data_IF_420331692671
#
_entry.id   IF_420331692671
#
_cell.length_a   1.000
_cell.length_b   1.000
_cell.length_c   1.000
_cell.angle_alpha   90.00
_cell.angle_beta   90.00
_cell.angle_gamma   90.00
#
_symmetry.space_group_name_H-M   'P 1'
#
loop_
_entity.id
_entity.type
_entity.pdbx_description
1 polymer ?
#
# COMPACT_ATOMS: atom_id res chain seq x y z
N UNK A 1 -22.69 13.70 3.00
CA UNK A 1 -21.70 12.24 2.23
C UNK A 1 -20.49 12.31 2.68
N UNK A 2 -20.22 11.16 2.46
CA UNK A 2 -18.75 10.77 2.74
C UNK A 2 -18.39 11.01 1.70
N UNK A 3 -16.83 11.28 1.87
CA UNK A 3 -16.19 11.86 1.08
C UNK A 3 -15.04 10.52 1.14
N UNK A 4 -14.40 9.87 0.22
CA UNK A 4 -13.55 9.54 -0.26
C UNK A 4 -12.23 9.88 -0.74
N UNK A 5 -10.94 9.84 -0.12
CA UNK A 5 -9.83 10.48 -1.16
C UNK A 5 -8.87 9.08 -0.41
N UNK A 6 -8.34 8.70 -2.17
CA UNK A 6 -7.23 7.82 -2.90
C UNK A 6 -5.76 8.63 -2.39
N UNK A 7 -5.27 8.18 -1.24
CA UNK A 7 -4.04 8.12 -0.81
C UNK A 7 -2.57 7.54 -1.28
N UNK A 8 -2.91 6.10 -1.88
CA UNK A 8 -2.34 5.75 -2.51
C UNK A 8 -1.21 6.31 -3.80
N UNK A 9 -0.22 5.50 -4.17
CA UNK A 9 1.05 6.05 -4.96
C UNK A 9 0.76 5.05 -5.95
N UNK A 10 0.54 5.59 -7.45
CA UNK A 10 1.19 4.63 -8.58
C UNK A 10 1.54 3.43 -8.07
N UNK A 11 1.58 2.35 -8.83
CA UNK A 11 2.45 1.20 -8.79
C UNK A 11 3.24 0.98 -10.33
N UNK A 12 4.33 2.09 -10.11
CA UNK A 12 5.58 2.29 -10.87
C UNK A 12 6.99 1.93 -11.28
N UNK A 13 7.53 1.56 -12.31
CA UNK A 13 9.41 2.00 -11.59
C UNK A 13 9.71 3.33 -11.15
N UNK A 14 9.81 3.81 -10.16
CA UNK A 14 10.25 4.71 -9.63
C UNK A 14 11.46 5.31 -9.04
N UNK A 15 12.30 6.50 -9.18
CA UNK A 15 13.76 6.44 -8.41
C UNK A 15 14.05 6.51 -6.86
N UNK A 16 12.57 6.54 -6.58
CA UNK A 16 12.64 6.14 -5.20
C UNK A 16 12.33 5.05 -4.58
N UNK A 17 12.43 4.12 -5.93
CA UNK A 17 11.66 2.82 -4.85
C UNK A 17 13.42 2.01 -4.85
N UNK A 18 13.80 1.95 -4.20
CA UNK A 18 14.95 1.12 -3.69
C UNK A 18 15.09 -0.84 -4.52
N UNK A 19 14.11 -1.14 -4.99
CA UNK A 19 13.98 -2.10 -6.01
C UNK A 19 12.94 -1.88 -7.02
N UNK A 20 13.58 -2.12 -7.97
CA UNK A 20 12.84 -1.47 -9.04
C UNK A 20 10.99 -2.43 -9.47
N UNK A 21 10.50 -1.59 -9.26
CA UNK A 21 8.92 -2.34 -9.63
C UNK A 21 9.11 -2.36 -11.25
N UNK A 22 8.67 -3.57 -12.07
CA UNK A 22 8.39 -3.87 -13.32
C UNK A 22 6.92 -4.01 -13.94
N UNK A 23 6.68 -3.07 -14.46
CA UNK A 23 5.07 -3.54 -15.06
C UNK A 23 5.15 -3.75 -16.80
N UNK A 24 4.82 -4.21 -17.20
CA UNK A 24 4.44 -5.03 -18.59
C UNK A 24 2.99 -5.29 -19.17
N UNK A 25 3.18 -4.30 -19.57
CA UNK A 25 1.07 -4.01 -20.22
C UNK A 25 1.55 -5.14 -21.82
N UNK A 26 0.27 -5.92 -21.54
CA UNK A 26 -0.28 -7.28 -23.09
C UNK A 26 -1.47 -6.03 -23.31
N UNK A 27 -1.44 -6.10 -24.39
CA UNK A 27 -3.05 -5.47 -25.03
C UNK A 27 -3.63 -6.64 -25.90
N UNK A 28 -5.09 -6.26 -25.88
CA UNK A 28 -6.01 -7.18 -26.38
C UNK A 28 -5.44 -7.88 -27.86
N UNK A 29 -4.73 -7.27 -28.40
CA UNK A 29 -4.07 -8.48 -29.75
C UNK A 29 -3.33 -9.30 -29.18
N UNK A 30 -2.59 -8.77 -28.54
CA UNK A 30 -1.16 -9.77 -27.71
C UNK A 30 -2.01 -11.33 -27.50
N UNK A 31 -3.31 -11.05 -27.03
CA UNK A 31 -3.73 -12.71 -25.79
C UNK A 31 -4.26 -12.92 -26.63
N UNK A 32 -4.97 -12.65 -27.97
CA UNK A 32 -5.75 -13.66 -28.70
C UNK A 32 -5.40 -15.29 -28.78
N UNK A 33 -4.10 -15.08 -28.73
CA UNK A 33 -3.80 -16.55 -29.32
C UNK A 33 -3.80 -17.29 -28.05
N UNK A 34 -3.67 -16.79 -26.84
CA UNK A 34 -3.71 -17.41 -25.37
C UNK A 34 -5.33 -17.58 -25.05
N UNK A 35 -6.09 -17.04 -25.44
CA UNK A 35 -7.29 -17.49 -25.18
C UNK A 35 -7.64 -18.55 -26.36
N UNK A 36 -7.42 -18.20 -27.38
CA UNK A 36 -7.89 -19.37 -28.48
C UNK A 36 -7.29 -20.76 -27.29
N UNK A 37 -6.45 -20.97 -26.90
CA UNK A 37 -5.37 -22.04 -26.30
C UNK A 37 -6.25 -22.33 -25.45
N UNK A 38 -6.00 -21.89 -24.58
CA UNK A 38 -7.06 -21.71 -22.85
C UNK A 38 -8.38 -22.47 -23.03
N UNK A 39 -9.47 -21.50 -23.79
CA UNK A 39 -10.97 -21.58 -23.84
C UNK A 39 -11.22 -22.33 -25.10
N UNK A 40 -10.22 -22.60 -25.68
CA UNK A 40 -10.55 -24.00 -27.83
C UNK A 40 -11.85 -22.22 -28.09
N UNK A 41 -11.51 -21.43 -27.81
CA UNK A 41 -12.27 -20.58 -29.09
C UNK A 41 -11.89 -20.21 -30.19
N UNK A 42 -12.68 -19.11 -31.39
CA UNK A 42 -12.32 -19.44 -32.66
C UNK A 42 -12.25 -17.50 -32.52
N UNK A 43 -11.87 -16.70 -33.88
CA UNK A 43 -11.50 -15.47 -33.90
C UNK A 43 -13.36 -15.31 -33.99
N UNK A 44 -14.30 -15.97 -34.42
CA UNK A 44 -15.74 -15.42 -34.45
C UNK A 44 -16.15 -15.42 -33.14
N UNK A 45 -15.96 -16.19 -32.09
CA UNK A 45 -16.35 -15.87 -30.51
C UNK A 45 -15.56 -15.16 -29.88
N UNK A 46 -14.77 -13.66 -30.34
CA UNK A 46 -13.89 -12.66 -29.54
C UNK A 46 -14.54 -11.54 -30.40
N UNK A 47 -15.26 -10.85 -29.67
CA UNK A 47 -15.74 -9.46 -30.02
C UNK A 47 -14.44 -8.90 -30.57
N UNK A 48 -14.85 -8.17 -31.67
CA UNK A 48 -14.03 -7.51 -32.79
C UNK A 48 -12.57 -8.21 -32.92
N UNK A 49 -12.51 -9.74 -32.67
CA UNK A 49 -11.24 -9.99 -32.69
C UNK A 49 -10.36 -9.94 -32.00
N UNK A 50 -10.87 -9.20 -30.55
CA UNK A 50 -10.07 -8.86 -29.25
C UNK A 50 -9.94 -10.00 -28.37
N UNK A 51 -8.87 -9.86 -27.64
CA UNK A 51 -8.86 -10.88 -26.74
C UNK A 51 -8.91 -9.98 -25.23
N UNK A 52 -8.36 -10.21 -24.40
CA UNK A 52 -8.08 -9.92 -22.69
C UNK A 52 -6.66 -8.39 -22.80
N UNK A 53 -6.84 -7.31 -22.16
CA UNK A 53 -5.83 -6.86 -22.04
C UNK A 53 -5.17 -7.61 -20.12
N UNK A 54 -3.70 -7.38 -20.44
CA UNK A 54 -3.26 -7.97 -18.92
C UNK A 54 -1.97 -7.16 -18.57
N UNK A 55 -1.81 -7.32 -17.74
CA UNK A 55 -0.54 -6.42 -17.23
C UNK A 55 0.27 -7.60 -16.01
N UNK A 56 1.94 -7.72 -16.23
CA UNK A 56 2.48 -8.62 -15.96
C UNK A 56 3.22 -7.67 -14.69
N UNK A 57 3.10 -7.49 -12.93
CA UNK A 57 3.64 -7.04 -12.56
C UNK A 57 4.77 -7.87 -11.52
N UNK A 58 6.37 -7.36 -11.39
CA UNK A 58 7.56 -7.84 -10.76
C UNK A 58 8.11 -6.58 -10.15
N UNK A 59 7.53 -6.92 -8.38
CA UNK A 59 8.19 -6.62 -7.26
C UNK A 59 8.24 -6.62 -5.87
N UNK A 60 8.86 -5.95 -5.01
CA UNK A 60 8.50 -6.64 -3.96
C UNK A 60 7.28 -6.16 -3.31
N UNK A 61 6.71 -6.79 -2.17
CA UNK A 61 5.54 -6.65 -1.11
C UNK A 61 5.69 -5.05 -0.38
N UNK A 62 7.42 -4.45 -0.44
CA UNK A 62 7.19 -3.38 0.06
C UNK A 62 7.29 -2.11 -0.80
N UNK A 63 6.29 -2.40 -2.22
CA UNK A 63 6.99 -1.00 -3.20
C UNK A 63 5.36 -0.12 -2.73
N UNK A 64 5.65 0.66 -3.60
CA UNK A 64 4.19 1.68 -3.45
C UNK A 64 3.45 2.05 -1.85
N UNK A 65 2.31 2.27 -2.00
CA UNK A 65 1.54 2.10 -0.97
C UNK A 65 1.02 0.89 -0.48
N UNK A 66 1.44 0.80 0.56
CA UNK A 66 1.07 -1.39 1.45
C UNK A 66 1.36 -1.02 2.30
N UNK A 67 0.79 -1.76 3.07
CA UNK A 67 0.91 -2.31 4.65
C UNK A 67 1.53 -3.62 4.98
N UNK A 68 2.03 -2.71 5.63
CA UNK A 68 3.12 -3.95 6.74
C UNK A 68 2.47 -5.12 7.56
N UNK A 69 3.31 -6.36 7.90
CA UNK A 69 2.70 -6.91 8.54
C UNK A 69 3.56 -6.79 10.18
N UNK A 70 3.38 -7.47 11.12
CA UNK A 70 3.92 -7.83 12.24
C UNK A 70 5.29 -8.32 12.56
N UNK A 71 5.40 -9.48 11.23
CA UNK A 71 6.20 -10.35 10.83
C UNK A 71 7.42 -9.63 9.96
N UNK A 72 6.43 -8.55 9.55
CA UNK A 72 7.77 -7.91 8.87
C UNK A 72 9.06 -7.10 9.61
N UNK A 73 8.65 -6.86 10.27
CA UNK A 73 9.61 -6.53 11.75
C UNK A 73 10.39 -7.53 12.73
N UNK A 74 9.76 -8.19 12.74
CA UNK A 74 9.69 -9.34 14.49
C UNK A 74 9.44 -10.78 13.75
N UNK A 75 10.17 -12.01 14.17
CA UNK A 75 9.36 -13.10 14.26
C UNK A 75 8.15 -13.09 15.53
N UNK A 76 8.38 -12.32 16.57
CA UNK A 76 7.82 -12.48 17.89
C UNK A 76 6.87 -10.99 17.67
N UNK A 77 6.11 -10.80 18.48
CA UNK A 77 5.53 -9.85 18.73
C UNK A 77 4.10 -9.97 19.87
N UNK A 78 5.04 -9.06 21.09
CA UNK A 78 3.88 -9.30 22.47
C UNK A 78 4.40 -10.64 23.36
N UNK A 79 5.60 -11.21 22.79
CA UNK A 79 5.96 -12.39 23.78
C UNK A 79 5.02 -13.62 22.93
N UNK A 80 4.42 -13.52 21.97
CA UNK A 80 3.50 -14.41 20.54
C UNK A 80 4.07 -14.71 19.35
N UNK A 81 4.41 -15.68 18.50
CA UNK A 81 4.73 -15.47 16.99
C UNK A 81 3.90 -14.41 16.26
N UNK A 82 4.35 -13.24 15.61
CA UNK A 82 4.07 -12.41 15.06
C UNK A 82 3.00 -12.47 13.62
N UNK A 83 1.79 -11.63 13.55
CA UNK A 83 1.15 -12.38 12.23
C UNK A 83 2.01 -11.90 11.28
N UNK A 84 1.62 -12.64 10.17
CA UNK A 84 1.27 -12.36 8.82
C UNK A 84 0.65 -11.33 8.14
N UNK A 85 0.66 -11.02 7.11
CA UNK A 85 -0.55 -10.29 6.52
C UNK A 85 -2.09 -10.87 6.46
N UNK A 86 -1.65 -12.13 6.22
CA UNK A 86 -3.27 -12.57 6.10
C UNK A 86 -3.96 -13.04 7.07
N UNK A 87 -2.98 -12.82 8.00
CA UNK A 87 -3.35 -13.69 9.41
C UNK A 87 -3.94 -11.90 10.54
N UNK A 88 -4.33 -10.59 9.42
CA UNK A 88 -4.71 -9.70 10.48
C UNK A 88 -6.30 -9.61 9.94
N UNK A 89 -6.92 -9.27 10.80
CA UNK A 89 -8.20 -9.35 10.76
C UNK A 89 -8.64 -7.51 10.27
N UNK A 90 -9.17 -8.12 8.94
CA UNK A 90 -10.02 -6.50 8.05
C UNK A 90 -10.76 -5.28 8.97
N UNK A 91 -11.20 -5.68 10.24
CA UNK A 91 -11.45 -4.61 11.00
C UNK A 91 -10.29 -3.71 11.61
N UNK A 92 -9.03 -4.38 11.53
CA UNK A 92 -8.18 -3.20 12.10
C UNK A 92 -8.01 -2.57 11.18
N UNK A 93 -7.93 -2.29 9.66
CA UNK A 93 -7.87 -1.32 8.48
C UNK A 93 -8.76 -0.33 8.29
N UNK A 94 -9.74 -0.49 9.06
CA UNK A 94 -11.37 0.69 8.77
C UNK A 94 -11.61 0.94 10.45
N UNK A 95 -11.11 2.10 11.14
CA UNK A 95 -11.37 3.16 12.09
C UNK A 95 -11.58 4.04 11.98
N UNK A 96 -11.62 4.66 13.38
CA UNK A 96 -11.43 6.22 13.62
C UNK A 96 -9.82 6.37 13.58
N UNK A 97 -9.49 7.47 12.43
CA UNK A 97 -7.78 8.19 12.43
C UNK A 97 -7.76 9.05 12.98
N UNK A 98 -6.31 9.34 13.61
CA UNK A 98 -5.79 10.51 14.00
C UNK A 98 -4.36 10.83 13.98
N UNK A 99 -4.71 11.90 13.15
CA UNK A 99 -3.32 12.17 12.66
C UNK A 99 -2.37 13.31 13.64
N UNK A 100 -0.97 13.14 13.70
CA UNK A 100 -0.10 13.81 14.34
C UNK A 100 0.78 14.25 13.83
N UNK A 101 0.86 15.73 14.04
CA UNK A 101 1.84 16.29 13.07
C UNK A 101 2.97 16.23 13.81
N UNK A 102 4.29 15.98 13.12
CA UNK A 102 5.65 16.00 13.16
C UNK A 102 6.25 16.59 12.22
N UNK A 103 5.97 17.32 11.39
CA UNK A 103 6.93 17.83 10.25
C UNK A 103 7.54 19.02 11.24
N UNK A 104 7.49 19.32 12.21
CA UNK A 104 8.59 20.39 12.90
C UNK A 104 10.03 19.07 13.48
N UNK A 105 9.68 18.04 13.28
CA UNK A 105 10.93 17.78 13.52
C UNK A 105 11.68 17.68 12.61
N UNK A 106 13.12 17.49 13.03
CA UNK A 106 14.13 17.95 11.70
C UNK A 106 14.54 15.89 10.97
N UNK A 107 14.61 16.60 9.58
CA UNK A 107 14.90 15.35 8.54
C UNK A 107 15.87 14.20 9.28
N UNK A 108 15.31 12.99 9.21
CA UNK A 108 16.22 11.57 9.87
C UNK A 108 16.07 11.58 11.72
N UNK A 109 15.58 12.83 12.15
CA UNK A 109 15.37 12.52 13.30
C UNK A 109 14.20 11.57 13.70
N UNK A 110 14.49 10.31 14.84
CA UNK A 110 13.60 9.56 15.54
C UNK A 110 12.25 10.51 16.03
N UNK A 111 10.92 10.24 16.43
CA UNK A 111 10.18 10.28 16.80
C UNK A 111 9.90 9.44 18.06
N UNK A 112 9.85 10.56 19.02
CA UNK A 112 9.81 9.87 20.79
C UNK A 112 8.77 9.49 21.24
N UNK A 113 8.22 8.92 21.90
CA UNK A 113 7.25 9.03 22.83
C UNK A 113 6.59 10.67 23.41
N UNK A 114 7.61 10.89 23.82
CA UNK A 114 7.35 12.31 24.61
C UNK A 114 6.65 13.02 23.25
N UNK A 115 7.07 13.19 21.89
CA UNK A 115 7.26 13.35 20.76
C UNK A 115 5.61 13.67 20.71
N UNK A 116 5.20 12.09 20.70
CA UNK A 116 3.65 11.80 20.29
C UNK A 116 2.38 12.58 21.48
N UNK A 117 3.39 12.19 22.90
CA UNK A 117 2.52 12.44 23.66
C UNK A 117 1.83 14.06 23.65
N UNK A 118 3.10 14.71 24.00
CA UNK A 118 2.98 16.55 23.24
C UNK A 118 2.11 16.58 21.67
N UNK A 119 1.84 15.91 20.72
CA UNK A 119 0.91 16.02 19.74
C UNK A 119 -0.44 15.55 20.38
N UNK A 120 -0.68 14.53 21.50
CA UNK A 120 -2.18 14.10 21.13
C UNK A 120 -2.68 15.11 22.45
N UNK A 121 -1.63 15.60 22.96
CA UNK A 121 -1.90 16.94 24.12
C UNK A 121 -2.75 18.08 23.60
N UNK A 122 -1.55 18.41 22.26
CA UNK A 122 -1.92 19.70 22.08
C UNK A 122 -2.93 19.29 20.67
N UNK A 123 -3.84 18.71 20.25
CA UNK A 123 -4.98 18.12 19.66
C UNK A 123 -6.40 18.02 20.92
N UNK A 124 -5.94 17.53 21.69
CA UNK A 124 -7.14 17.25 22.80
C UNK A 124 -7.07 15.65 22.37
N UNK A 125 -6.80 14.95 22.11
CA UNK A 125 -7.34 13.91 21.60
C UNK A 125 -6.18 12.34 22.67
N UNK A 126 -7.23 11.42 23.09
CA UNK A 126 -7.11 10.57 23.68
C UNK A 126 -7.05 9.28 22.61
N UNK A 127 -6.15 8.60 22.68
CA UNK A 127 -6.39 7.14 21.62
C UNK A 127 -7.02 6.23 22.15
N UNK A 128 -8.23 5.90 21.52
CA UNK A 128 -9.01 4.51 21.41
C UNK A 128 -8.27 3.06 21.55
N UNK A 129 -9.01 2.04 21.55
CA UNK A 129 -8.27 0.47 21.22
C UNK A 129 -9.08 0.91 19.49
N UNK A 130 -8.14 0.13 18.35
CA UNK A 130 -8.32 0.16 17.42
C UNK A 130 -7.71 1.69 16.75
N UNK A 131 -7.64 2.55 17.12
CA UNK A 131 -7.83 4.19 16.25
C UNK A 131 -6.48 3.55 15.69
N UNK A 132 -6.89 4.14 14.24
CA UNK A 132 -5.47 4.31 13.46
C UNK A 132 -4.74 5.69 13.36
N UNK A 133 -3.84 5.63 13.87
CA UNK A 133 -2.44 6.74 14.16
C UNK A 133 -1.69 6.55 13.15
N UNK A 134 -1.74 8.34 11.90
CA UNK A 134 -1.18 8.70 11.41
C UNK A 134 -0.10 9.91 11.58
N UNK A 135 1.02 9.29 11.33
CA UNK A 135 2.29 10.28 11.75
C UNK A 135 2.55 10.78 10.49
N UNK A 136 2.33 12.53 10.71
CA UNK A 136 2.71 13.44 9.65
C UNK A 136 4.07 13.65 9.75
N UNK A 137 5.09 13.22 9.11
CA UNK A 137 6.61 13.72 9.05
C UNK A 137 6.38 14.98 7.73
N UNK A 138 7.68 15.70 8.02
CA UNK A 138 7.90 16.39 6.52
C UNK A 138 8.44 16.10 5.71
N UNK A 139 9.10 14.65 5.44
CA UNK A 139 9.71 13.47 4.57
C UNK A 139 8.24 13.87 3.45
N UNK A 140 8.99 14.40 2.02
CA UNK A 140 8.20 14.02 1.36
C UNK A 140 9.04 13.08 0.29
N UNK A 141 8.80 11.82 -0.29
CA UNK A 141 8.82 11.24 -1.71
C UNK A 141 8.97 12.51 -2.58
N UNK A 142 10.49 12.81 -2.77
CA UNK A 142 10.19 13.75 -4.36
C UNK A 142 10.04 12.82 -5.44
N UNK A 143 8.89 13.57 -5.46
CA UNK A 143 8.60 12.73 -7.56
C UNK A 143 9.02 14.27 -8.13
N UNK A 144 10.16 13.90 -8.52
CA UNK A 144 10.96 14.91 -9.85
C UNK A 144 10.40 14.20 -11.25
#
# INVERSE_FOLDING_TARGET
MKRLIDLSVPTEDSPSEPIPVKVSHEEHRQSVELMKMFFGCTDGDLPEGLGWANDTVSMISHAGTHVDAPWHYSPVSEGEKSRTIDEIPLEWFYNDGVVLDMRHKPRGSGVSVDDLQKALVKIKYKIKPWDIVLIQTGDRKSVV
#
